data_IF_179336324585
#
_entry.id   IF_179336324585
#
_cell.length_a   1.000
_cell.length_b   1.000
_cell.length_c   1.000
_cell.angle_alpha   90.00
_cell.angle_beta   90.00
_cell.angle_gamma   90.00
#
_symmetry.space_group_name_H-M   'P 1'
#
loop_
_entity.id
_entity.type
_entity.pdbx_description
1 polymer ?
#
# COMPACT_ATOMS: atom_id res chain seq x y z
N UNK A 1 21.79 -27.06 31.09
CA UNK A 1 20.91 -27.13 30.10
C UNK A 1 19.78 -25.53 30.41
N UNK A 2 19.21 -25.52 31.45
CA UNK A 2 18.05 -24.31 31.70
C UNK A 2 18.61 -22.93 30.88
N UNK A 3 19.68 -22.66 31.15
CA UNK A 3 20.31 -21.12 30.42
C UNK A 3 20.22 -20.99 29.34
N UNK A 4 20.68 -22.64 28.32
CA UNK A 4 20.67 -22.35 26.69
C UNK A 4 19.12 -22.16 25.94
N UNK A 5 18.32 -23.05 26.94
CA UNK A 5 16.79 -22.62 26.49
C UNK A 5 16.53 -21.22 26.68
N UNK A 6 16.97 -20.50 27.79
CA UNK A 6 16.32 -19.08 27.75
C UNK A 6 16.87 -18.44 26.85
N UNK A 7 18.24 -18.67 26.75
CA UNK A 7 18.99 -17.94 25.40
C UNK A 7 18.35 -18.09 24.26
N UNK A 8 17.76 -19.53 23.88
CA UNK A 8 17.18 -19.50 22.67
C UNK A 8 15.35 -19.29 22.06
N UNK A 9 14.87 -19.20 23.76
CA UNK A 9 13.65 -18.61 23.46
C UNK A 9 13.94 -16.94 23.52
N UNK A 10 14.33 -15.85 24.15
CA UNK A 10 14.77 -14.79 24.00
C UNK A 10 15.51 -14.66 22.48
N UNK A 11 16.19 -15.26 21.50
CA UNK A 11 16.30 -14.72 20.23
C UNK A 11 14.94 -15.44 19.36
N UNK A 12 14.39 -16.16 19.57
CA UNK A 12 13.24 -16.66 18.64
C UNK A 12 12.24 -15.46 19.34
N UNK A 13 11.97 -14.91 20.70
CA UNK A 13 10.83 -14.11 21.02
C UNK A 13 11.63 -12.59 20.67
N UNK A 14 13.01 -12.46 20.33
CA UNK A 14 13.34 -11.15 19.82
C UNK A 14 12.89 -10.98 18.22
N UNK A 15 13.51 -12.68 17.53
CA UNK A 15 12.87 -12.75 15.97
C UNK A 15 11.44 -12.19 15.81
N UNK A 16 10.84 -13.08 16.30
CA UNK A 16 9.17 -13.14 16.79
C UNK A 16 8.35 -11.17 16.60
N UNK A 17 9.11 -10.53 17.69
CA UNK A 17 8.95 -9.41 17.56
C UNK A 17 9.58 -8.51 16.40
N UNK A 18 10.95 -8.47 16.04
CA UNK A 18 11.46 -7.60 14.97
C UNK A 18 10.52 -8.07 13.58
N UNK A 19 10.04 -9.49 13.35
CA UNK A 19 9.20 -9.54 12.24
C UNK A 19 7.68 -9.26 12.83
N UNK A 20 7.05 -9.31 13.74
CA UNK A 20 5.89 -8.47 13.96
C UNK A 20 5.92 -7.11 13.78
N UNK A 21 6.84 -6.28 14.15
CA UNK A 21 6.83 -4.52 14.00
C UNK A 21 7.21 -4.05 12.42
N UNK A 22 7.87 -5.34 11.60
CA UNK A 22 7.87 -4.92 10.33
C UNK A 22 6.43 -5.33 9.66
N UNK A 23 5.61 -6.12 9.98
CA UNK A 23 4.32 -6.16 9.56
C UNK A 23 3.48 -5.21 10.17
N UNK A 24 3.23 -4.81 11.20
CA UNK A 24 3.50 -3.64 11.53
C UNK A 24 3.16 -2.57 11.09
N UNK A 25 4.10 -1.85 10.51
CA UNK A 25 4.55 -0.39 9.53
C UNK A 25 3.62 -0.55 8.63
N UNK A 26 2.89 -1.69 8.40
CA UNK A 26 1.61 -1.91 7.25
C UNK A 26 0.40 -1.11 7.76
N UNK A 27 0.12 -2.14 9.21
CA UNK A 27 -1.13 -1.31 9.78
C UNK A 27 -0.93 -0.07 10.50
N UNK A 28 0.05 0.50 10.58
CA UNK A 28 0.21 1.77 11.00
C UNK A 28 0.16 2.99 10.39
N UNK A 29 0.10 2.72 9.05
CA UNK A 29 -0.17 3.46 8.11
C UNK A 29 -1.65 3.74 7.65
N UNK A 30 -2.66 2.43 8.49
CA UNK A 30 -3.82 2.87 8.22
C UNK A 30 -4.25 3.79 8.96
N UNK A 31 -5.17 4.74 8.51
CA UNK A 31 -5.54 5.77 9.35
C UNK A 31 -5.18 7.32 9.23
N UNK A 32 -3.85 7.09 8.95
CA UNK A 32 -2.89 8.16 8.67
C UNK A 32 -3.78 8.93 7.93
N UNK A 33 -3.77 10.72 7.72
CA UNK A 33 -4.12 11.31 6.79
C UNK A 33 -2.74 11.21 5.07
N UNK A 34 -3.78 11.04 4.53
CA UNK A 34 -2.96 11.13 2.94
C UNK A 34 -2.19 11.99 2.98
N UNK A 35 -0.74 12.18 2.56
CA UNK A 35 -0.46 13.30 2.39
C UNK A 35 -0.40 14.14 1.17
N UNK A 36 -0.22 15.38 1.39
CA UNK A 36 -0.76 16.78 0.24
C UNK A 36 0.70 16.16 -0.87
N UNK A 37 -0.11 16.17 -2.02
CA UNK A 37 0.53 15.84 -2.94
C UNK A 37 0.20 16.71 -4.14
N UNK A 38 0.86 16.99 -5.45
CA UNK A 38 0.53 18.15 -5.91
C UNK A 38 -0.41 17.28 -7.76
N UNK A 39 -1.04 17.98 -8.12
CA UNK A 39 -1.64 17.45 -9.46
C UNK A 39 -3.00 16.51 -9.11
N UNK A 40 -3.37 15.92 -9.93
CA UNK A 40 -4.60 15.29 -10.07
C UNK A 40 -5.07 14.69 -9.12
N UNK A 41 -4.30 13.62 -8.29
CA UNK A 41 -4.18 12.63 -7.28
C UNK A 41 -4.80 13.32 -6.16
N UNK A 42 -3.90 14.99 -5.63
CA UNK A 42 -3.96 15.82 -4.84
C UNK A 42 -5.52 16.12 -4.72
N UNK A 43 -5.70 16.65 -6.00
CA UNK A 43 -7.17 17.21 -6.14
C UNK A 43 -8.60 16.06 -5.90
N UNK A 44 -8.35 14.86 -6.27
CA UNK A 44 -9.30 13.51 -6.01
C UNK A 44 -9.08 13.55 -4.41
N UNK A 45 -8.21 13.80 -3.36
CA UNK A 45 -7.74 13.17 -2.01
C UNK A 45 -8.30 14.78 -1.60
N UNK A 46 -8.08 15.74 -1.95
CA UNK A 46 -9.11 16.87 -1.64
C UNK A 46 -10.42 17.48 -1.97
N UNK A 47 -11.11 16.28 -3.14
CA UNK A 47 -12.55 16.22 -3.17
C UNK A 47 -13.02 15.61 -2.21
N UNK A 48 -12.51 14.41 -1.16
CA UNK A 48 -12.69 13.31 -0.96
C UNK A 48 -13.54 11.86 -1.08
N UNK A 49 -13.84 11.81 -2.51
CA UNK A 49 -14.20 10.84 -2.61
C UNK A 49 -12.78 9.71 -2.77
N UNK A 50 -13.36 8.59 -2.48
CA UNK A 50 -12.56 7.28 -2.44
C UNK A 50 -11.33 7.34 -4.05
N UNK A 51 -10.16 7.23 -4.03
CA UNK A 51 -9.79 7.23 -4.81
C UNK A 51 -8.46 5.65 -4.83
N UNK A 52 -7.87 4.64 -5.69
CA UNK A 52 -6.64 4.08 -5.79
C UNK A 52 -6.02 4.74 -6.31
N UNK A 53 -5.09 4.69 -5.16
CA UNK A 53 -3.31 5.82 -5.87
C UNK A 53 -2.36 3.94 -6.14
N UNK A 54 -2.43 4.18 -7.44
CA UNK A 54 -1.44 2.52 -7.93
C UNK A 54 -0.18 2.84 -8.45
N UNK A 55 1.04 3.04 -7.32
CA UNK A 55 2.53 2.91 -7.75
C UNK A 55 3.02 1.74 -8.48
N UNK A 56 3.66 2.30 -9.90
CA UNK A 56 4.15 1.35 -10.67
C UNK A 56 5.64 1.39 -10.67
N UNK A 57 5.86 0.82 -11.99
CA UNK A 57 7.13 0.71 -12.57
C UNK A 57 7.16 -0.19 -13.83
N UNK A 58 7.96 0.82 -15.10
CA UNK A 58 7.65 -0.16 -16.62
C UNK A 58 8.66 -1.19 -16.48
N UNK A 59 9.72 -1.25 -15.59
CA UNK A 59 10.56 -2.48 -15.03
C UNK A 59 10.21 -3.53 -14.05
N UNK A 60 9.01 -3.56 -13.68
CA UNK A 60 8.38 -3.82 -12.78
C UNK A 60 7.54 -5.52 -13.36
N UNK A 61 7.83 -6.49 -13.14
CA UNK A 61 7.07 -7.75 -14.14
C UNK A 61 6.07 -7.66 -13.06
N UNK A 62 6.06 -7.88 -11.72
CA UNK A 62 4.36 -8.09 -10.93
C UNK A 62 3.91 -7.12 -11.43
N UNK A 63 4.26 -6.02 -11.50
CA UNK A 63 3.06 -4.26 -11.82
C UNK A 63 2.16 -4.66 -13.13
N UNK A 64 2.87 -5.95 -14.10
CA UNK A 64 1.45 -6.47 -15.13
C UNK A 64 0.74 -7.18 -14.41
N UNK A 65 0.90 -8.28 -14.21
CA UNK A 65 -0.21 -8.61 -12.82
C UNK A 65 -1.42 -7.99 -11.95
N UNK A 66 -0.39 -6.89 -11.11
CA UNK A 66 -1.48 -5.97 -10.65
C UNK A 66 -2.12 -5.57 -11.34
N UNK A 67 -1.80 -5.15 -12.97
CA UNK A 67 -2.60 -4.12 -13.67
C UNK A 67 -3.75 -5.11 -14.53
N UNK A 68 -4.04 -6.23 -14.84
CA UNK A 68 -4.91 -6.77 -14.59
C UNK A 68 -5.64 -6.89 -13.75
N UNK A 69 -5.53 -7.40 -11.82
CA UNK A 69 -6.59 -6.81 -11.21
C UNK A 69 -6.96 -5.24 -11.22
N UNK A 70 -6.27 -4.82 -11.27
CA UNK A 70 -6.85 -3.12 -11.76
C UNK A 70 -7.53 -2.86 -12.68
N UNK A 71 -7.56 -3.55 -14.15
CA UNK A 71 -8.64 -3.63 -14.71
C UNK A 71 -9.73 -3.88 -14.81
N UNK A 72 -9.83 -5.28 -14.16
CA UNK A 72 -11.05 -5.78 -13.11
C UNK A 72 -11.73 -4.61 -12.21
N UNK A 73 -10.80 -4.07 -11.52
CA UNK A 73 -11.36 -3.29 -10.33
C UNK A 73 -12.08 -1.78 -11.26
N UNK A 74 -11.74 -1.48 -12.40
CA UNK A 74 -11.61 -0.45 -12.75
C UNK A 74 -13.36 -0.60 -13.55
N UNK A 75 -13.47 -1.86 -13.73
CA UNK A 75 -14.94 -1.55 -14.26
C UNK A 75 -16.09 -1.51 -13.52
N UNK A 76 -15.78 -1.93 -11.78
CA UNK A 76 -17.16 -1.42 -10.53
C UNK A 76 -15.95 0.17 -10.20
N UNK A 77 -15.25 0.55 -10.26
CA UNK A 77 -14.71 1.36 -9.56
C UNK A 77 -13.56 2.08 -10.57
N UNK A 78 -14.37 3.60 -10.90
CA UNK A 78 -13.42 4.57 -12.28
C UNK A 78 -11.97 5.50 -11.41
N UNK A 79 -12.38 5.29 -10.19
CA UNK A 79 -11.25 6.48 -9.47
C UNK A 79 -10.01 5.87 -9.19
N UNK A 80 -8.68 5.23 -9.92
CA UNK A 80 -7.54 4.78 -10.25
C UNK A 80 -6.37 5.20 -10.34
N UNK A 81 -6.07 6.01 -10.16
CA UNK A 81 -4.63 6.93 -10.38
C UNK A 81 -3.53 5.80 -10.27
N UNK A 82 -2.73 6.12 -11.75
CA UNK A 82 -1.78 5.71 -11.86
C UNK A 82 -0.32 6.42 -11.53
N UNK A 83 0.68 5.46 -11.33
CA UNK A 83 1.32 6.64 -10.54
C UNK A 83 2.71 5.80 -10.87
N UNK A 84 3.65 6.41 -11.78
CA UNK A 84 4.83 6.11 -12.18
C UNK A 84 6.13 6.30 -11.12
N UNK A 85 6.31 5.18 -10.44
CA UNK A 85 7.16 5.57 -8.84
C UNK A 85 8.80 6.24 -9.94
N UNK A 86 9.39 5.66 -10.67
CA UNK A 86 10.50 5.76 -11.51
C UNK A 86 10.17 7.34 -12.40
N UNK A 87 9.53 8.17 -11.89
CA UNK A 87 8.86 9.61 -12.68
C UNK A 87 8.27 10.52 -11.48
N UNK A 88 7.55 10.19 -10.70
CA UNK A 88 6.61 10.26 -9.60
C UNK A 88 7.32 10.43 -8.30
N UNK A 89 8.86 10.71 -8.27
CA UNK A 89 9.81 9.57 -7.08
C UNK A 89 9.23 10.60 -5.58
N UNK A 90 9.04 11.87 -5.86
CA UNK A 90 8.37 12.67 -4.66
C UNK A 90 7.28 12.11 -4.41
N UNK A 91 6.15 12.24 -5.41
CA UNK A 91 4.96 11.46 -4.94
C UNK A 91 4.26 10.10 -3.64
N UNK A 92 5.77 8.94 -4.61
CA UNK A 92 5.86 7.60 -4.10
C UNK A 92 6.76 8.12 -2.57
N UNK A 93 7.67 8.79 -2.21
CA UNK A 93 8.62 8.74 -1.13
C UNK A 93 7.45 9.75 -0.24
N UNK A 94 6.75 10.56 -0.44
CA UNK A 94 5.35 11.03 0.66
C UNK A 94 4.75 10.14 0.96
N UNK A 95 4.16 8.87 0.21
CA UNK A 95 3.51 8.18 0.08
C UNK A 95 3.99 6.52 0.85
N UNK A 96 5.27 6.99 1.14
CA UNK A 96 6.31 6.12 1.77
C UNK A 96 6.65 4.69 0.69
N UNK A 97 6.04 4.97 -0.36
CA UNK A 97 6.59 3.74 -1.48
C UNK A 97 8.34 3.00 -1.46
N UNK A 98 8.34 1.90 -1.06
CA UNK A 98 9.42 1.53 -1.03
C UNK A 98 9.72 0.40 -1.60
N UNK A 99 8.77 0.03 -2.80
CA UNK A 99 8.82 -0.73 -3.80
C UNK A 99 7.51 -1.11 -4.86
N UNK A 100 7.96 -0.97 -5.75
CA UNK A 100 6.39 -1.68 -6.48
C UNK A 100 6.09 -3.33 -6.67
N UNK A 101 4.92 -3.59 -7.49
CA UNK A 101 3.31 -2.20 -7.21
C UNK A 101 3.44 -2.14 -5.72
N UNK A 102 2.97 -1.19 -5.53
CA UNK A 102 1.87 -0.51 -4.15
C UNK A 102 0.54 0.07 -4.74
N UNK A 103 -0.37 -0.32 -4.10
CA UNK A 103 -1.80 -0.09 -3.76
C UNK A 103 -2.24 0.80 -2.59
N UNK A 104 -2.46 2.06 -2.65
CA UNK A 104 -3.20 2.73 -1.44
C UNK A 104 -4.38 3.09 -1.83
N UNK A 105 -5.22 2.79 -1.09
CA UNK A 105 -6.70 2.86 -1.36
C UNK A 105 -6.95 4.20 0.01
N UNK A 106 -7.41 5.37 -0.65
CA UNK A 106 -7.62 6.91 0.14
C UNK A 106 -8.77 7.02 -0.30
N UNK A 107 -9.54 7.83 1.08
CA UNK A 107 -11.18 8.13 1.15
C UNK A 107 -11.28 9.18 2.34
N UNK A 108 -12.04 10.40 1.95
CA UNK A 108 -12.07 11.63 2.66
C UNK A 108 -10.48 11.88 3.18
N UNK A 109 -9.75 12.00 2.51
CA UNK A 109 -8.16 12.29 2.78
C UNK A 109 -7.52 11.47 3.57
N UNK A 110 -7.99 10.09 4.10
CA UNK A 110 -7.23 9.17 4.60
C UNK A 110 -7.24 7.73 3.92
N UNK A 111 -5.81 7.28 4.29
CA UNK A 111 -5.61 6.17 4.27
C UNK A 111 -6.17 4.99 4.66
N UNK A 112 -7.34 4.29 4.03
CA UNK A 112 -7.51 3.13 4.30
C UNK A 112 -7.11 2.23 4.45
N UNK A 113 -6.27 1.78 3.43
CA UNK A 113 -5.53 0.90 2.98
C UNK A 113 -4.21 0.77 2.66
N UNK A 114 -3.36 -0.13 2.64
CA UNK A 114 -2.02 0.17 2.12
C UNK A 114 -1.87 -1.50 1.74
N UNK A 115 -1.25 -1.78 0.18
CA UNK A 115 -1.31 -3.02 0.34
C UNK A 115 0.20 -2.59 -0.54
N UNK A 116 1.27 -3.60 -0.23
CA UNK A 116 2.43 -3.84 -0.76
C UNK A 116 2.39 -4.98 -1.48
N UNK A 117 2.49 -5.50 -3.00
CA UNK A 117 2.75 -6.47 -3.96
C UNK A 117 1.43 -6.35 -4.39
N UNK A 118 1.83 -7.89 -5.22
CA UNK A 118 -0.12 -8.03 -6.00
C UNK A 118 -0.82 -8.45 -4.70
N UNK A 119 -2.06 -7.58 -5.49
CA UNK A 119 -3.27 -7.15 -4.26
C UNK A 119 -4.66 -8.06 -5.15
N UNK A 120 -5.62 -9.15 -5.22
CA UNK A 120 -6.36 -9.71 -6.13
C UNK A 120 -7.41 -8.11 -6.04
N UNK A 121 -8.09 -8.37 -7.09
CA UNK A 121 -9.31 -7.56 -7.47
C UNK A 121 -10.75 -7.73 -6.63
N UNK A 122 -10.87 -8.95 -5.76
CA UNK A 122 -11.85 -8.65 -4.93
C UNK A 122 -11.10 -8.08 -3.58
N UNK A 123 -10.44 -7.94 -3.15
CA UNK A 123 -9.70 -7.75 -1.90
C UNK A 123 -9.74 -5.70 -2.27
N UNK A 124 -9.49 -5.77 -3.46
CA UNK A 124 -9.38 -3.99 -3.70
C UNK A 124 -11.22 -3.45 -3.25
N UNK A 125 -12.06 -4.09 -4.07
CA UNK A 125 -13.53 -4.08 -4.12
C UNK A 125 -13.84 -3.91 -2.60
N UNK A 126 -13.33 -5.43 -2.08
CA UNK A 126 -13.94 -4.74 -0.56
C UNK A 126 -13.36 -4.61 0.31
N UNK A 127 -12.44 -3.63 -0.01
CA UNK A 127 -11.80 -2.09 0.66
C UNK A 127 -12.44 -0.66 0.67
N UNK A 128 -12.90 -1.13 -0.64
CA UNK A 128 -13.96 0.00 -1.50
C UNK A 128 -15.44 0.20 -0.75
N UNK A 129 -16.01 -0.77 0.03
CA UNK A 129 -17.46 -1.02 -0.19
C UNK A 129 -18.16 -1.37 -1.20
N UNK A 130 -17.85 -1.62 -2.04
CA UNK A 130 -18.49 -1.84 -3.90
C UNK A 130 -18.12 -3.25 -4.32
#
# INVERSE_FOLDING_TARGET
MTNFIYVVVGIILLFVLLQVSLRMRSWFRKGKSAPQVDGKLGQQIKRGTPVIAYFYSPSCSACRVQEKNLQQVQEKFKNIMRINAGKEHQTARQFGVMGTPTTVVIENGIIKNYFVGVTPASKLLNTLNV
#
